data_IF_017986412632
#
_entry.id   IF_017986412632
#
_cell.length_a   1.000
_cell.length_b   1.000
_cell.length_c   1.000
_cell.angle_alpha   90.00
_cell.angle_beta   90.00
_cell.angle_gamma   90.00
#
_symmetry.space_group_name_H-M   'P 1'
#
loop_
_entity.id
_entity.type
_entity.pdbx_description
1 polymer ?
#
# COMPACT_ATOMS: atom_id res chain seq x y z
N UNK A 1 -17.16 -19.31 5.92
CA UNK A 1 -15.50 -19.64 6.14
C UNK A 1 -14.79 -18.37 6.04
N UNK A 2 -14.01 -18.10 7.35
CA UNK A 2 -13.59 -17.04 7.36
C UNK A 2 -11.87 -16.89 7.00
N UNK A 3 -11.83 -15.85 6.11
CA UNK A 3 -10.73 -15.48 5.21
C UNK A 3 -9.66 -16.17 5.77
N UNK A 4 -8.64 -16.96 4.81
CA UNK A 4 -7.81 -17.38 5.32
C UNK A 4 -6.33 -17.03 5.73
N UNK A 5 -6.25 -15.80 5.16
CA UNK A 5 -5.11 -14.64 5.25
C UNK A 5 -5.22 -13.34 6.05
N UNK A 6 -4.79 -13.00 6.74
CA UNK A 6 -4.80 -11.43 7.45
C UNK A 6 -3.58 -10.84 6.85
N UNK A 7 -4.03 -9.41 7.27
CA UNK A 7 -2.64 -8.32 7.11
C UNK A 7 -1.68 -8.58 8.17
N UNK A 8 -0.82 -8.21 8.12
CA UNK A 8 0.23 -9.24 8.83
C UNK A 8 1.71 -8.91 8.29
N UNK A 9 2.84 -8.32 9.17
CA UNK A 9 4.02 -8.28 8.79
C UNK A 9 4.91 -8.74 9.91
N UNK A 10 5.82 -9.51 9.56
CA UNK A 10 6.61 -10.76 10.81
C UNK A 10 7.93 -10.09 10.72
N UNK A 11 8.68 -9.89 12.11
CA UNK A 11 9.35 -9.04 12.91
C UNK A 11 10.11 -10.50 12.24
N UNK A 12 11.66 -10.08 12.46
CA UNK A 12 12.70 -10.99 12.42
C UNK A 12 13.93 -9.97 13.03
N UNK A 13 14.24 -10.87 13.71
CA UNK A 13 15.75 -10.56 14.75
C UNK A 13 17.27 -10.88 13.39
N UNK A 14 18.04 -9.26 13.14
CA UNK A 14 18.68 -9.53 12.92
C UNK A 14 20.14 -10.16 13.76
N UNK A 15 21.51 -10.28 12.73
CA UNK A 15 22.44 -11.27 13.14
C UNK A 15 23.18 -9.89 14.40
N UNK A 16 22.77 -8.35 14.72
CA UNK A 16 22.75 -7.99 15.80
C UNK A 16 21.88 -7.66 17.08
N UNK A 17 21.64 -8.59 16.52
CA UNK A 17 20.05 -8.72 18.04
C UNK A 17 18.82 -7.62 17.84
N UNK A 18 18.88 -7.07 16.62
CA UNK A 18 18.02 -6.04 16.61
C UNK A 18 16.79 -6.60 15.53
N UNK A 19 15.74 -6.08 15.98
CA UNK A 19 14.22 -6.24 15.64
C UNK A 19 13.81 -5.41 15.03
N UNK A 20 13.47 -6.37 13.13
CA UNK A 20 13.32 -5.51 12.21
C UNK A 20 12.33 -6.05 11.17
N UNK A 21 11.34 -5.48 10.37
CA UNK A 21 10.33 -5.39 9.84
C UNK A 21 10.71 -6.32 8.69
N UNK A 22 10.04 -7.42 8.32
CA UNK A 22 10.74 -7.89 7.30
C UNK A 22 10.41 -7.08 5.63
N UNK A 23 9.65 -6.06 5.67
CA UNK A 23 8.84 -5.34 4.76
C UNK A 23 9.04 -4.34 5.69
N UNK A 24 9.50 -3.16 4.54
CA UNK A 24 8.78 -1.59 4.82
C UNK A 24 7.15 -1.62 5.21
N UNK A 25 6.54 -1.79 6.03
CA UNK A 25 5.33 -2.01 6.22
C UNK A 25 5.25 -2.45 8.06
N UNK A 26 4.29 -1.48 8.16
CA UNK A 26 3.50 -2.53 9.71
C UNK A 26 3.65 -3.07 10.30
N UNK A 27 3.34 -3.39 11.46
CA UNK A 27 2.82 -4.61 11.98
C UNK A 27 1.85 -5.45 11.48
N UNK A 28 0.92 -4.47 11.15
CA UNK A 28 0.15 -4.92 10.55
C UNK A 28 -0.41 -5.30 9.14
N UNK A 29 1.06 -5.57 8.77
CA UNK A 29 1.14 -5.44 7.02
C UNK A 29 0.74 -4.42 6.67
N UNK A 30 0.09 -2.99 6.67
CA UNK A 30 0.16 -2.02 6.02
C UNK A 30 1.11 -1.15 5.83
N UNK A 31 0.93 0.12 4.96
CA UNK A 31 1.86 0.59 4.96
C UNK A 31 1.45 2.19 6.04
N UNK A 32 2.75 2.86 6.02
CA UNK A 32 2.61 4.32 6.97
C UNK A 32 2.10 5.20 6.32
N UNK A 33 1.01 5.97 6.67
CA UNK A 33 0.82 7.51 6.27
C UNK A 33 1.69 8.40 6.33
N UNK A 34 2.14 9.00 4.87
CA UNK A 34 3.01 9.84 4.21
C UNK A 34 3.77 9.35 4.20
N UNK A 35 4.20 7.61 3.72
CA UNK A 35 5.02 6.75 3.13
C UNK A 35 5.54 7.09 1.57
N UNK A 36 6.92 6.92 1.27
CA UNK A 36 6.79 7.27 -0.22
C UNK A 36 7.49 5.72 -0.48
N UNK A 37 6.31 5.57 -1.94
CA UNK A 37 6.54 3.71 -2.19
C UNK A 37 6.95 3.81 -3.42
N UNK A 38 8.07 3.44 -3.67
CA UNK A 38 8.50 2.97 -5.20
C UNK A 38 7.68 1.60 -6.17
N UNK A 39 8.41 2.26 -7.53
CA UNK A 39 8.00 0.91 -8.21
C UNK A 39 8.81 -0.35 -7.15
N UNK A 40 7.72 -2.02 -8.00
CA UNK A 40 7.84 -3.32 -7.18
C UNK A 40 8.47 -2.81 -5.57
N UNK A 41 7.69 -2.17 -4.74
CA UNK A 41 8.15 -1.72 -3.38
C UNK A 41 7.09 -2.30 -2.89
N UNK A 42 7.02 -3.05 -1.52
CA UNK A 42 6.26 -3.54 -1.07
C UNK A 42 4.89 -2.37 -0.12
N UNK A 43 3.68 -3.15 -0.51
CA UNK A 43 2.42 -1.90 -0.38
C UNK A 43 1.65 -2.40 0.49
N UNK A 44 1.54 -3.83 0.27
CA UNK A 44 0.97 -4.70 1.75
C UNK A 44 1.43 -5.87 1.71
N UNK A 45 1.37 -6.85 3.10
CA UNK A 45 1.23 -8.20 3.91
C UNK A 45 0.46 -8.83 3.59
N UNK A 46 -0.25 -10.05 3.38
CA UNK A 46 -1.10 -10.61 4.38
C UNK A 46 -0.19 -12.25 4.70
N UNK A 47 -0.45 -12.47 5.67
CA UNK A 47 0.02 -13.89 6.56
C UNK A 47 -1.26 -14.44 6.63
N UNK A 48 -1.01 -16.02 5.90
CA UNK A 48 -1.76 -17.22 6.33
C UNK A 48 -1.06 -17.84 7.39
N UNK A 49 -2.35 -18.13 8.28
CA UNK A 49 -2.23 -18.33 9.36
C UNK A 49 -1.97 -19.76 9.78
N UNK A 50 -2.10 -20.74 8.82
CA UNK A 50 -1.52 -22.20 9.16
C UNK A 50 -0.35 -22.51 8.48
N UNK A 51 -0.16 -21.87 7.28
CA UNK A 51 1.25 -22.50 6.46
C UNK A 51 2.19 -21.12 6.64
N UNK A 52 2.29 -20.22 7.84
CA UNK A 52 3.17 -19.45 8.13
C UNK A 52 3.65 -18.88 6.59
N UNK A 53 2.99 -18.32 5.65
CA UNK A 53 3.68 -18.03 4.34
C UNK A 53 3.08 -16.72 4.51
N UNK A 54 3.95 -15.54 4.07
CA UNK A 54 3.27 -14.16 3.78
C UNK A 54 3.59 -14.04 1.81
N UNK A 55 2.11 -13.43 1.84
CA UNK A 55 2.27 -13.02 0.07
C UNK A 55 1.85 -11.44 0.31
N UNK A 56 3.10 -11.25 0.04
CA UNK A 56 3.17 -9.17 -0.27
C UNK A 56 2.84 -9.10 -1.76
N UNK A 57 2.04 -8.18 -1.56
CA UNK A 57 1.32 -6.92 -2.51
C UNK A 57 2.29 -5.98 -3.07
N UNK A 58 2.96 -5.77 -4.28
CA UNK A 58 3.77 -4.76 -4.46
C UNK A 58 3.27 -4.03 -5.18
N UNK A 59 3.56 -2.39 -5.00
CA UNK A 59 3.55 -1.45 -6.32
C UNK A 59 3.50 -1.72 -7.17
N UNK A 60 2.65 -1.73 -8.48
CA UNK A 60 3.10 -1.89 -9.89
C UNK A 60 3.21 -0.78 -10.95
N UNK A 61 3.41 0.23 -10.16
CA UNK A 61 3.34 1.72 -11.26
C UNK A 61 5.01 2.26 -11.40
N UNK A 62 5.23 3.14 -11.98
CA UNK A 62 6.56 2.95 -12.21
C UNK A 62 6.73 4.76 -11.73
N UNK A 63 5.55 5.29 -11.41
CA UNK A 63 5.92 6.59 -10.77
C UNK A 63 5.39 6.12 -9.62
N UNK A 64 6.57 7.24 -8.46
CA UNK A 64 6.16 7.06 -7.11
C UNK A 64 5.02 7.59 -6.19
N UNK A 65 5.06 7.29 -5.41
CA UNK A 65 3.24 7.21 -4.86
C UNK A 65 3.84 7.61 -3.33
N UNK A 66 2.92 8.86 -3.05
CA UNK A 66 3.00 9.06 -1.46
C UNK A 66 1.40 8.49 -0.69
N UNK A 67 1.81 7.52 0.50
CA UNK A 67 0.43 7.16 0.77
C UNK A 67 -0.61 8.37 1.84
N UNK A 68 -1.64 8.38 1.37
CA UNK A 68 -2.28 9.70 2.13
C UNK A 68 -3.35 9.26 3.02
N UNK A 69 -4.13 8.53 2.69
CA UNK A 69 -4.95 7.46 4.11
C UNK A 69 -4.95 6.22 4.01
N UNK A 70 -5.39 5.51 5.12
CA UNK A 70 -5.02 3.77 4.98
C UNK A 70 -6.26 3.72 5.70
N UNK A 71 -7.49 3.18 5.56
CA UNK A 71 -8.66 3.06 6.42
C UNK A 71 -8.85 1.50 6.40
N UNK A 72 -8.99 0.65 7.10
CA UNK A 72 -9.55 -0.36 7.38
C UNK A 72 -11.38 -0.60 7.10
N UNK A 73 -11.75 -1.12 6.26
CA UNK A 73 -13.05 -1.80 5.85
C UNK A 73 -13.79 -2.34 6.78
N UNK A 74 -14.74 -2.39 7.27
CA UNK A 74 -15.67 -2.74 8.06
C UNK A 74 -16.93 -3.60 6.94
N UNK A 75 -16.83 -4.91 6.92
CA UNK A 75 -18.58 -5.60 6.51
C UNK A 75 -19.66 -5.28 7.92
N UNK A 76 -20.60 -4.82 7.35
CA UNK A 76 -21.84 -5.02 8.37
C UNK A 76 -22.49 -6.14 8.72
N UNK A 77 -22.17 -7.29 8.09
CA UNK A 77 -22.23 -9.11 8.01
C UNK A 77 -21.24 -8.72 9.73
N UNK A 78 -21.90 -9.28 10.67
CA UNK A 78 -21.53 -9.88 11.85
C UNK A 78 -20.50 -10.87 11.77
N UNK A 79 -20.61 -11.60 10.69
CA UNK A 79 -20.17 -13.21 10.43
C UNK A 79 -18.59 -13.19 9.86
N UNK A 80 -18.54 -12.26 9.00
CA UNK A 80 -17.38 -12.18 8.00
C UNK A 80 -16.48 -10.98 8.81
N UNK A 81 -14.97 -12.00 9.60
CA UNK A 81 -13.57 -11.18 9.49
C UNK A 81 -13.12 -10.08 8.28
N UNK A 82 -13.85 -8.97 8.36
CA UNK A 82 -13.50 -8.35 7.35
C UNK A 82 -12.08 -8.21 7.10
N UNK A 83 -11.46 -9.11 6.27
CA UNK A 83 -9.81 -8.11 6.14
C UNK A 83 -9.56 -7.49 4.71
N UNK A 84 -10.50 -6.18 4.45
CA UNK A 84 -10.40 -5.20 3.35
C UNK A 84 -10.19 -4.17 4.17
N UNK A 85 -9.10 -3.51 3.45
CA UNK A 85 -8.12 -2.39 3.44
C UNK A 85 -8.47 -1.28 2.09
N UNK A 86 -8.92 0.07 2.11
CA UNK A 86 -8.40 0.95 1.35
C UNK A 86 -7.41 2.26 1.84
N UNK A 87 -6.59 2.33 0.60
CA UNK A 87 -5.35 2.54 0.49
C UNK A 87 -5.41 3.90 -0.42
N UNK A 88 -5.51 5.07 -0.01
CA UNK A 88 -5.38 6.28 -1.21
C UNK A 88 -3.87 6.81 -1.41
N UNK A 89 -3.33 6.85 -2.27
CA UNK A 89 -2.13 7.08 -3.25
C UNK A 89 -2.14 8.69 -3.50
N UNK A 90 -1.58 9.09 -3.50
CA UNK A 90 -1.17 10.46 -4.16
C UNK A 90 -0.19 10.36 -5.17
N UNK A 91 -0.13 11.01 -6.15
CA UNK A 91 0.55 11.33 -7.56
C UNK A 91 0.83 12.60 -7.84
N UNK A 92 2.46 12.64 -7.35
CA UNK A 92 3.01 14.26 -7.65
C UNK A 92 3.05 14.06 -9.07
N UNK A 93 1.94 15.02 -9.56
CA UNK A 93 2.10 15.42 -10.84
C UNK A 93 2.06 16.66 -11.77
N UNK A 94 3.57 16.89 -10.98
CA UNK A 94 4.01 18.31 -11.26
C UNK A 94 3.70 18.50 -13.10
N UNK A 95 3.57 19.58 -13.79
CA UNK A 95 3.44 19.98 -14.77
C UNK A 95 4.77 19.44 -15.92
N UNK A 96 4.89 18.57 -16.85
CA UNK A 96 6.02 18.43 -17.22
C UNK A 96 5.55 19.06 -19.27
N UNK A 97 7.00 18.93 -19.47
CA UNK A 97 6.81 19.59 -20.93
C UNK A 97 6.09 17.77 -21.81
N UNK A 98 5.32 18.54 -22.84
CA UNK A 98 4.36 17.87 -23.24
C UNK A 98 2.86 17.13 -22.79
N UNK A 99 2.00 18.54 -21.51
CA UNK A 99 1.46 18.30 -20.57
C UNK A 99 0.25 19.04 -21.19
N UNK A 100 -0.91 19.28 -21.54
CA UNK A 100 -1.82 19.56 -22.62
C UNK A 100 -2.79 20.53 -22.02
N UNK A 101 -2.18 22.09 -21.89
CA UNK A 101 -3.18 22.83 -21.16
C UNK A 101 -4.11 23.68 -22.09
N UNK A 102 -5.46 23.93 -21.45
CA UNK A 102 -6.27 24.98 -22.34
C UNK A 102 -7.11 25.90 -21.91
N UNK A 103 -6.97 26.77 -22.45
CA UNK A 103 -7.73 28.10 -21.45
C UNK A 103 -9.40 28.03 -21.86
N UNK A 104 -9.97 28.89 -20.79
CA UNK A 104 -11.18 28.69 -21.12
C UNK A 104 -12.24 28.86 -22.56
N UNK A 105 -11.30 29.61 -23.49
CA UNK A 105 -11.98 30.13 -24.38
C UNK A 105 -11.38 29.18 -25.54
N UNK A 106 -10.91 27.94 -25.50
CA UNK A 106 -10.93 26.51 -26.67
C UNK A 106 -9.27 26.59 -27.25
N UNK A 107 -8.32 27.27 -26.84
CA UNK A 107 -6.97 27.65 -27.17
C UNK A 107 -6.57 26.38 -26.58
N UNK A 108 -5.94 25.54 -26.93
CA UNK A 108 -4.93 24.54 -26.17
C UNK A 108 -3.61 24.31 -27.13
N UNK A 109 -3.12 24.18 -25.77
CA UNK A 109 -1.75 24.79 -25.72
C UNK A 109 -0.99 23.14 -25.66
N UNK A 110 0.20 22.93 -25.86
CA UNK A 110 1.17 21.63 -25.58
C UNK A 110 2.44 22.40 -25.30
#
# INVERSE_FOLDING_TARGET
EAPRMKFGNKVFTNEAGQHELKHNLGVDGLPSVGQVIEYDQPLYCLVDELQEKDKVGRHKDKDPVRIGCVRALGDNNEKASSNSASITMIYDRNPVIGDKFSSRHGQKGV
#
